data_IF_538146092654
#
_entry.id   IF_538146092654
#
_cell.length_a   1.000
_cell.length_b   1.000
_cell.length_c   1.000
_cell.angle_alpha   90.00
_cell.angle_beta   90.00
_cell.angle_gamma   90.00
#
_symmetry.space_group_name_H-M   'P 1'
#
loop_
_entity.id
_entity.type
_entity.pdbx_description
1 polymer ?
#
# COMPACT_ATOMS: atom_id res chain seq x y z
N UNK A 1 21.25 28.33 -8.77
CA UNK A 1 22.94 27.63 -9.20
C UNK A 1 22.49 26.36 -10.15
N UNK A 2 23.18 26.64 -11.47
CA UNK A 2 22.76 25.92 -12.31
C UNK A 2 23.72 25.06 -12.12
N UNK A 3 23.31 23.29 -11.80
CA UNK A 3 24.17 21.87 -11.45
C UNK A 3 24.39 21.93 -12.79
N UNK A 4 25.85 22.07 -12.83
CA UNK A 4 26.49 21.35 -14.32
C UNK A 4 26.30 20.12 -14.63
N UNK A 5 25.91 19.68 -15.86
CA UNK A 5 25.91 18.02 -15.68
C UNK A 5 27.16 17.64 -15.51
N UNK A 6 27.74 17.14 -14.45
CA UNK A 6 28.36 16.07 -14.05
C UNK A 6 28.75 15.23 -15.59
N UNK A 7 30.63 15.78 -16.04
CA UNK A 7 30.21 14.55 -17.69
C UNK A 7 30.28 13.63 -17.50
N UNK A 8 29.16 12.44 -17.26
CA UNK A 8 29.44 11.02 -16.94
C UNK A 8 30.63 10.27 -17.55
N UNK A 9 30.79 10.88 -18.67
CA UNK A 9 31.94 10.37 -19.85
C UNK A 9 33.54 10.47 -19.68
N UNK A 10 33.51 10.83 -18.78
CA UNK A 10 34.99 11.16 -17.66
C UNK A 10 34.90 10.58 -16.07
N UNK A 11 33.95 10.24 -15.78
CA UNK A 11 34.07 9.58 -14.72
C UNK A 11 34.99 7.94 -14.77
N UNK A 12 36.26 7.84 -13.79
CA UNK A 12 36.60 7.04 -13.04
C UNK A 12 36.76 6.63 -12.09
N UNK A 13 36.69 5.09 -11.74
CA UNK A 13 36.04 4.68 -10.68
C UNK A 13 37.50 3.87 -10.09
N UNK A 14 37.73 3.05 -8.78
CA UNK A 14 38.36 2.57 -8.32
C UNK A 14 37.64 1.35 -7.35
N UNK A 15 37.70 0.15 -7.46
CA UNK A 15 36.82 -1.13 -6.83
C UNK A 15 37.74 -1.15 -5.61
N UNK A 16 36.88 -1.43 -4.58
CA UNK A 16 37.26 -2.00 -3.24
C UNK A 16 36.68 -3.70 -3.24
N UNK A 17 37.17 -4.56 -2.54
CA UNK A 17 36.87 -5.53 -2.43
C UNK A 17 36.92 -5.88 -0.58
N UNK A 18 35.92 -6.99 0.08
CA UNK A 18 35.28 -6.88 1.38
C UNK A 18 34.43 -8.47 1.34
N UNK A 19 34.85 -8.90 2.57
CA UNK A 19 33.99 -10.39 2.78
C UNK A 19 32.71 -10.05 2.36
N UNK A 20 31.94 -10.97 1.85
CA UNK A 20 30.69 -10.31 1.41
C UNK A 20 29.90 -10.23 2.02
N UNK A 21 29.35 -10.06 3.46
CA UNK A 21 28.40 -9.70 3.87
C UNK A 21 27.88 -8.28 4.52
N UNK A 22 29.21 -7.97 4.00
CA UNK A 22 29.37 -6.25 4.62
C UNK A 22 29.17 -5.16 3.19
N UNK A 23 29.01 -6.12 2.24
CA UNK A 23 29.07 -5.16 1.01
C UNK A 23 28.60 -3.35 0.66
N UNK A 24 27.58 -3.93 1.19
CA UNK A 24 26.31 -2.64 1.68
C UNK A 24 26.33 -1.39 2.77
N UNK A 25 27.28 -2.35 3.76
CA UNK A 25 27.45 -1.47 5.02
C UNK A 25 28.91 -0.66 4.39
N UNK A 26 29.88 -1.92 4.12
CA UNK A 26 30.98 -0.54 3.44
C UNK A 26 31.27 0.79 2.36
N UNK A 27 29.74 0.51 1.81
CA UNK A 27 29.36 1.70 0.88
C UNK A 27 28.61 3.06 1.38
N UNK A 28 27.45 2.16 2.31
CA UNK A 28 26.95 3.02 3.14
C UNK A 28 28.07 3.97 4.17
N UNK A 29 28.85 3.17 4.86
CA UNK A 29 29.69 3.80 5.75
C UNK A 29 30.40 4.97 5.40
N UNK A 30 31.07 4.82 3.75
CA UNK A 30 32.18 5.40 3.06
C UNK A 30 30.83 6.89 2.96
N UNK A 31 29.66 6.35 2.16
CA UNK A 31 29.17 7.27 1.69
C UNK A 31 28.81 8.27 2.80
N UNK A 32 28.31 7.92 4.39
CA UNK A 32 28.43 8.62 5.14
C UNK A 32 29.44 10.04 5.76
N UNK A 33 30.46 9.24 4.97
CA UNK A 33 31.68 10.78 5.67
C UNK A 33 31.87 11.16 4.35
N UNK A 34 31.15 11.32 3.10
CA UNK A 34 31.29 12.32 2.12
C UNK A 34 31.83 11.48 1.21
N UNK A 35 32.72 10.44 1.19
CA UNK A 35 33.03 9.11 -0.74
C UNK A 35 32.28 9.16 -0.96
N UNK A 36 32.04 9.43 -2.41
CA UNK A 36 31.53 8.62 -3.36
C UNK A 36 31.25 7.49 -3.64
N UNK A 37 30.81 6.51 -2.83
CA UNK A 37 30.48 5.01 -3.03
C UNK A 37 29.48 4.87 -3.64
N UNK A 38 29.24 3.73 -4.18
CA UNK A 38 28.08 2.89 -4.53
C UNK A 38 28.61 1.53 -4.77
N UNK A 39 27.64 0.72 -5.03
CA UNK A 39 27.47 -0.88 -5.18
C UNK A 39 26.07 -1.12 -5.91
N UNK A 40 26.14 -1.99 -6.38
CA UNK A 40 24.81 -1.98 -7.41
C UNK A 40 24.00 -2.89 -6.43
N UNK A 41 22.98 -2.48 -6.21
CA UNK A 41 21.39 -2.97 -5.29
C UNK A 41 20.66 -3.62 -5.63
N UNK A 42 20.13 -4.70 -5.06
CA UNK A 42 18.56 -5.08 -5.41
C UNK A 42 18.11 -5.30 -3.86
N UNK A 43 16.48 -4.85 -4.07
CA UNK A 43 15.31 -5.33 -3.00
C UNK A 43 15.43 -6.60 -3.41
N UNK A 44 15.14 -7.16 -2.10
CA UNK A 44 14.71 -8.90 -1.98
C UNK A 44 13.13 -8.64 -1.37
N UNK A 45 12.38 -9.66 -1.42
CA UNK A 45 11.03 -10.14 -0.51
C UNK A 45 11.88 -11.50 0.59
N UNK A 46 12.13 -10.85 2.01
CA UNK A 46 12.76 -12.03 2.44
C UNK A 46 11.58 -12.32 3.96
N UNK A 47 11.76 -13.70 4.70
CA UNK A 47 10.48 -13.35 5.22
C UNK A 47 11.24 -13.04 6.42
N UNK A 48 10.52 -12.66 7.52
CA UNK A 48 10.90 -11.78 8.75
C UNK A 48 11.66 -12.62 9.32
N UNK A 49 12.32 -12.24 10.31
CA UNK A 49 13.02 -12.91 10.84
C UNK A 49 12.53 -13.55 12.09
N UNK A 50 11.93 -12.77 12.43
CA UNK A 50 10.94 -13.35 13.94
C UNK A 50 10.03 -14.28 12.72
N UNK A 51 9.81 -15.48 14.00
CA UNK A 51 8.92 -16.26 13.76
C UNK A 51 7.31 -16.23 14.01
N UNK A 52 7.30 -15.44 15.10
CA UNK A 52 5.99 -14.27 15.42
C UNK A 52 5.50 -13.26 14.59
N UNK A 53 6.23 -13.08 13.78
CA UNK A 53 5.55 -11.81 12.47
C UNK A 53 4.76 -12.97 11.80
N UNK A 54 3.91 -12.94 11.65
CA UNK A 54 2.47 -13.80 11.22
C UNK A 54 1.64 -12.74 10.33
N UNK A 55 1.22 -12.69 9.14
CA UNK A 55 0.39 -11.67 8.57
C UNK A 55 -1.08 -12.27 8.49
N UNK A 56 -1.90 -11.71 8.06
CA UNK A 56 -3.43 -11.66 8.10
C UNK A 56 -3.85 -12.61 7.45
N UNK A 57 -3.19 -13.13 6.98
CA UNK A 57 -3.49 -14.51 6.24
C UNK A 57 -2.41 -16.16 6.86
N UNK A 58 -1.97 -15.59 8.23
CA UNK A 58 -1.36 -16.81 8.86
C UNK A 58 -0.18 -16.99 7.55
N UNK A 59 0.37 -16.40 6.75
CA UNK A 59 1.82 -16.99 6.73
C UNK A 59 2.47 -15.76 6.80
N UNK A 60 4.11 -16.05 7.39
CA UNK A 60 5.23 -15.24 7.76
C UNK A 60 5.15 -13.91 7.00
N UNK A 61 4.85 -12.75 7.95
CA UNK A 61 5.49 -11.46 7.29
C UNK A 61 6.78 -11.61 6.42
N UNK A 62 6.47 -10.66 5.49
CA UNK A 62 8.17 -10.66 4.61
C UNK A 62 8.42 -9.10 4.63
N UNK A 63 9.64 -8.94 4.47
CA UNK A 63 10.29 -7.70 5.00
C UNK A 63 10.84 -7.65 3.53
N UNK A 64 11.47 -6.27 2.95
CA UNK A 64 11.91 -6.01 1.84
C UNK A 64 13.34 -5.66 2.42
N UNK A 65 14.41 -6.14 1.55
CA UNK A 65 16.10 -6.35 2.34
C UNK A 65 16.36 -5.77 0.94
N UNK A 66 17.54 -4.81 1.31
CA UNK A 66 18.51 -4.80 -0.01
C UNK A 66 19.55 -5.70 0.02
N UNK A 67 19.97 -6.48 -1.11
CA UNK A 67 21.15 -7.02 -1.08
C UNK A 67 22.20 -6.34 -2.52
N UNK A 68 23.34 -7.14 -1.98
CA UNK A 68 24.24 -6.18 -3.52
C UNK A 68 24.22 -7.20 -4.30
N UNK A 69 23.68 -6.68 -6.10
CA UNK A 69 23.99 -7.42 -6.73
C UNK A 69 25.23 -8.07 -7.44
N UNK A 70 26.35 -7.33 -6.95
CA UNK A 70 27.89 -7.77 -6.84
C UNK A 70 28.05 -7.96 -5.22
N UNK A 71 27.99 -9.01 -4.97
CA UNK A 71 28.55 -8.91 -3.63
C UNK A 71 30.60 -9.06 -3.35
N UNK A 72 30.83 -8.35 -2.13
CA UNK A 72 32.19 -8.27 -2.06
C UNK A 72 32.78 -7.09 -3.16
N UNK A 73 32.42 -6.38 -4.01
CA UNK A 73 32.74 -5.28 -4.38
C UNK A 73 32.25 -4.29 -4.06
N UNK A 74 32.90 -3.03 -4.12
CA UNK A 74 31.84 -1.51 -4.26
C UNK A 74 33.00 -0.31 -5.07
N UNK A 75 32.57 -0.01 -5.72
CA UNK A 75 33.25 0.51 -6.36
C UNK A 75 33.24 2.37 -6.07
N UNK A 76 34.05 3.32 -5.97
CA UNK A 76 34.42 4.42 -5.49
C UNK A 76 34.76 5.87 -6.41
N UNK A 77 34.46 6.98 -6.57
CA UNK A 77 35.23 7.13 -7.39
C UNK A 77 36.63 7.73 -7.10
N UNK A 78 37.42 7.27 -8.62
CA UNK A 78 38.94 7.83 -8.48
C UNK A 78 39.76 8.59 -8.02
N UNK A 79 38.74 9.75 -7.48
CA UNK A 79 39.10 11.59 -6.97
C UNK A 79 38.88 11.01 -5.60
N UNK A 80 38.98 10.04 -4.44
CA UNK A 80 38.68 9.73 -3.54
C UNK A 80 39.79 8.64 -2.94
N UNK A 81 40.53 8.37 -4.23
CA UNK A 81 41.33 7.05 -3.73
C UNK A 81 42.02 7.28 -2.80
N UNK A 82 42.84 8.70 -2.47
CA UNK A 82 44.28 8.94 -1.68
C UNK A 82 43.42 8.84 -0.15
N UNK A 83 42.31 9.64 -0.39
CA UNK A 83 41.13 9.45 1.34
C UNK A 83 40.71 8.03 1.38
N UNK A 84 40.64 7.49 0.78
CA UNK A 84 39.99 5.72 1.22
C UNK A 84 41.26 4.83 1.22
N UNK A 85 42.68 5.58 1.27
CA UNK A 85 43.51 4.59 1.60
C UNK A 85 44.09 5.26 2.55
N UNK A 86 43.79 6.19 3.00
CA UNK A 86 44.31 6.16 4.42
C UNK A 86 43.60 5.94 5.28
N UNK A 87 41.72 5.93 5.01
CA UNK A 87 41.01 5.19 6.04
C UNK A 87 41.40 3.44 6.03
N UNK A 88 41.81 3.49 4.92
CA UNK A 88 42.00 1.83 5.06
C UNK A 88 43.28 1.36 6.00
N UNK A 89 44.15 2.12 5.93
CA UNK A 89 45.38 2.48 6.80
C UNK A 89 45.31 2.53 8.17
N UNK A 90 43.91 3.26 9.03
CA UNK A 90 43.91 3.68 9.92
C UNK A 90 43.57 2.30 10.76
N UNK A 91 44.30 1.59 11.85
CA UNK A 91 43.29 0.76 12.47
C UNK A 91 42.21 0.90 13.44
N UNK A 92 42.17 2.06 13.81
CA UNK A 92 40.90 2.84 14.33
C UNK A 92 39.88 3.25 13.72
N UNK A 93 39.72 2.94 12.34
CA UNK A 93 38.69 3.23 11.87
C UNK A 93 37.58 2.59 11.91
N UNK A 94 36.16 3.27 11.76
CA UNK A 94 34.98 2.96 12.03
C UNK A 94 34.47 2.41 11.02
N UNK A 95 34.70 2.14 10.08
CA UNK A 95 34.45 1.64 8.55
C UNK A 95 34.64 -0.17 8.68
N UNK A 96 33.53 -0.26 7.86
CA UNK A 96 33.95 -1.77 8.06
C UNK A 96 35.34 -2.06 7.11
N UNK A 97 35.82 -3.54 7.72
CA UNK A 97 37.35 -3.77 6.89
C UNK A 97 37.26 -4.13 5.38
N UNK A 98 37.87 -3.47 4.93
CA UNK A 98 38.37 -3.52 2.74
C UNK A 98 39.42 -3.11 2.76
N UNK A 99 39.70 -3.81 1.19
CA UNK A 99 41.08 -3.51 0.54
C UNK A 99 40.61 -2.94 -0.79
N UNK A 100 41.51 -2.42 -1.22
CA UNK A 100 41.38 -2.09 -2.97
C UNK A 100 42.31 -3.15 -3.74
N UNK A 101 40.63 -3.66 -4.65
CA UNK A 101 41.19 -4.28 -5.62
C UNK A 101 42.63 -4.29 -6.19
N UNK A 102 43.71 -5.00 -6.53
CA UNK A 102 45.25 -4.85 -6.66
C UNK A 102 45.24 -6.00 -7.77
N UNK A 103 45.83 -5.41 -8.83
CA UNK A 103 46.55 -5.92 -9.91
C UNK A 103 47.98 -6.37 -9.53
N UNK A 104 48.43 -8.07 -10.52
CA UNK A 104 49.11 -8.82 -10.33
C UNK A 104 51.03 -7.40 -9.76
N UNK A 105 50.75 -6.43 -10.33
CA UNK A 105 51.72 -5.60 -10.35
C UNK A 105 51.72 -4.17 -8.84
N UNK A 106 50.98 -4.51 -7.80
CA UNK A 106 50.08 -4.15 -6.88
C UNK A 106 49.64 -3.02 -7.02
N UNK A 107 49.36 -2.41 -8.63
CA UNK A 107 48.66 -1.11 -9.09
C UNK A 107 47.49 -1.28 -8.80
N UNK A 108 46.46 0.07 -8.36
CA UNK A 108 44.48 -0.02 -8.35
C UNK A 108 44.38 0.41 -9.40
N UNK A 109 43.40 -0.23 -10.27
CA UNK A 109 42.79 -0.18 -11.71
C UNK A 109 41.54 0.66 -11.65
N UNK A 110 41.91 1.26 -12.62
CA UNK A 110 40.20 2.47 -12.66
C UNK A 110 40.01 2.32 -13.69
N UNK A 111 38.18 2.12 -13.12
CA UNK A 111 37.46 1.77 -14.64
C UNK A 111 37.06 2.82 -15.45
N UNK A 112 36.33 2.78 -16.15
CA UNK A 112 35.72 3.81 -16.76
C UNK A 112 34.05 3.85 -16.48
N UNK A 113 33.44 4.95 -15.77
CA UNK A 113 32.04 5.22 -15.92
C UNK A 113 31.08 4.74 -17.21
N UNK A 114 31.53 4.32 -17.97
CA UNK A 114 31.25 3.77 -19.61
C UNK A 114 31.10 1.93 -19.00
N UNK A 115 32.36 1.42 -18.28
CA UNK A 115 32.17 -0.23 -17.98
C UNK A 115 31.83 -0.51 -16.87
N UNK A 116 31.10 0.36 -16.15
CA UNK A 116 29.93 0.26 -14.88
C UNK A 116 28.37 0.59 -15.44
N UNK A 117 28.31 1.20 -16.45
CA UNK A 117 27.14 1.37 -17.14
C UNK A 117 26.22 0.40 -16.94
N UNK A 118 26.75 -0.55 -17.37
CA UNK A 118 25.82 -2.09 -17.24
C UNK A 118 25.28 -2.57 -16.01
N UNK A 119 26.02 -2.42 -14.89
CA UNK A 119 25.81 -2.76 -13.69
C UNK A 119 25.00 -1.79 -12.74
N UNK A 120 25.17 -0.06 -13.70
CA UNK A 120 23.63 0.93 -13.71
C UNK A 120 22.31 0.26 -14.14
N UNK A 121 22.74 -0.40 -15.38
CA UNK A 121 21.19 -0.46 -15.88
C UNK A 121 20.21 -1.87 -15.28
N UNK A 122 21.71 -2.60 -14.86
CA UNK A 122 21.07 -4.04 -13.92
C UNK A 122 20.57 -3.88 -12.85
N UNK A 123 21.08 -2.77 -11.82
CA UNK A 123 19.98 -1.83 -11.16
C UNK A 123 18.93 -1.26 -11.02
N UNK A 124 19.09 -0.35 -12.63
CA UNK A 124 18.01 0.04 -12.40
C UNK A 124 16.40 -0.97 -12.54
N UNK A 125 16.72 -1.87 -13.82
CA UNK A 125 15.90 -3.21 -14.16
C UNK A 125 15.93 -3.69 -12.50
N UNK A 126 16.17 -4.38 -11.92
CA UNK A 126 15.97 -4.65 -10.13
C UNK A 126 15.38 -4.02 -9.99
N UNK A 127 15.37 -2.40 -9.51
CA UNK A 127 14.32 -1.27 -9.01
C UNK A 127 12.90 -1.69 -9.61
N UNK A 128 12.99 -1.55 -10.94
CA UNK A 128 11.60 -1.48 -12.00
C UNK A 128 11.06 -2.91 -11.44
N UNK A 129 11.74 -3.69 -11.18
CA UNK A 129 10.78 -4.88 -11.18
C UNK A 129 10.45 -4.97 -9.67
N UNK A 130 10.51 -4.68 -8.45
CA UNK A 130 9.96 -4.25 -7.04
C UNK A 130 8.63 -3.37 -7.28
N UNK A 131 9.67 -2.02 -8.06
CA UNK A 131 8.30 -1.28 -8.30
C UNK A 131 7.06 -1.99 -8.42
N UNK A 132 7.21 -2.59 -9.55
CA UNK A 132 5.81 -2.94 -10.26
C UNK A 132 5.41 -4.44 -9.62
N UNK A 133 6.24 -5.03 -9.08
CA UNK A 133 5.61 -5.97 -7.68
C UNK A 133 4.66 -4.77 -6.51
N UNK A 134 5.55 -3.86 -6.44
CA UNK A 134 4.12 -3.23 -5.18
C UNK A 134 2.87 -2.51 -5.96
N UNK A 135 3.42 -2.25 -6.92
CA UNK A 135 2.21 -1.48 -7.80
C UNK A 135 0.97 -3.07 -7.81
N UNK A 136 1.28 -4.61 -8.26
CA UNK A 136 0.32 -5.51 -8.36
C UNK A 136 0.00 -5.43 -6.92
N UNK A 137 1.14 -5.36 -6.15
CA UNK A 137 0.55 -5.95 -4.43
C UNK A 137 -0.96 -4.61 -4.22
N UNK A 138 -0.26 -3.16 -4.21
CA UNK A 138 -1.60 -2.15 -4.00
C UNK A 138 -2.48 -2.31 -3.98
N UNK A 139 -2.73 -2.71 -5.94
CA UNK A 139 -4.02 -2.99 -6.65
C UNK A 139 -4.95 -4.35 -5.97
N UNK A 140 -4.12 -5.13 -5.50
CA UNK A 140 -4.65 -6.46 -5.03
C UNK A 140 -5.34 -5.82 -3.65
N UNK A 141 -4.79 -5.36 -3.17
CA UNK A 141 -4.82 -5.10 -1.23
C UNK A 141 -6.33 -4.15 -1.42
N UNK A 142 -6.25 -2.93 -2.45
CA UNK A 142 -7.29 -2.30 -2.71
C UNK A 142 -8.54 -3.31 -3.18
N UNK A 143 -8.54 -3.84 -4.41
CA UNK A 143 -9.48 -4.69 -4.59
C UNK A 143 -10.31 -6.44 -3.59
N UNK A 144 -9.44 -6.02 -2.79
CA UNK A 144 -9.79 -7.24 -0.95
C UNK A 144 -10.11 -6.10 0.02
N UNK A 145 -10.05 -5.10 0.43
CA UNK A 145 -10.49 -4.18 0.74
C UNK A 145 -12.47 -3.63 0.31
N UNK A 146 -12.31 -3.79 -1.31
CA UNK A 146 -13.35 -2.95 -1.49
C UNK A 146 -14.27 -4.53 -1.72
N UNK A 147 -13.43 -5.77 -1.62
CA UNK A 147 -15.05 -7.12 -1.87
C UNK A 147 -15.04 -7.32 -0.55
N UNK A 148 -13.93 -6.78 0.52
CA UNK A 148 -14.86 -6.95 2.26
C UNK A 148 -16.05 -6.05 2.20
N UNK A 149 -15.36 -4.30 2.14
CA UNK A 149 -16.71 -3.67 2.83
C UNK A 149 -17.81 -4.43 1.34
N UNK A 150 -17.78 -4.63 -0.01
CA UNK A 150 -19.15 -4.99 -0.43
C UNK A 150 -20.05 -6.68 0.29
N UNK A 151 -18.69 -7.41 0.75
CA UNK A 151 -18.98 -8.75 1.76
C UNK A 151 -20.06 -7.93 2.98
N UNK A 152 -19.39 -7.05 3.44
CA UNK A 152 -20.16 -6.28 4.73
C UNK A 152 -21.41 -6.07 4.62
N UNK A 153 -21.57 -5.38 3.21
CA UNK A 153 -22.76 -4.65 3.30
C UNK A 153 -23.75 -5.24 2.51
N UNK A 154 -23.85 -6.74 1.48
CA UNK A 154 -24.17 -7.61 1.50
C UNK A 154 -25.22 -8.21 2.32
N UNK A 155 -24.13 -8.79 3.25
CA UNK A 155 -24.40 -9.34 4.66
C UNK A 155 -25.61 -8.85 5.92
N UNK A 156 -25.30 -6.91 6.11
CA UNK A 156 -25.83 -6.10 6.40
C UNK A 156 -27.86 -6.00 6.01
N UNK A 157 -27.22 -6.14 4.61
CA UNK A 157 -28.81 -6.03 3.44
C UNK A 157 -29.17 -6.99 3.73
N UNK A 158 -28.55 -8.40 3.75
CA UNK A 158 -29.64 -9.57 4.27
C UNK A 158 -30.31 -9.67 5.26
N UNK A 159 -29.61 -9.17 6.33
CA UNK A 159 -30.24 -9.33 7.58
C UNK A 159 -31.14 -8.63 7.89
N UNK A 160 -31.35 -7.43 7.47
CA UNK A 160 -32.33 -6.54 7.05
C UNK A 160 -33.67 -6.77 6.39
N UNK A 161 -33.04 -7.90 5.08
CA UNK A 161 -34.47 -8.96 4.73
C UNK A 161 -34.87 -9.45 5.52
N UNK A 162 -34.32 -10.29 6.63
CA UNK A 162 -34.59 -11.49 7.12
C UNK A 162 -35.47 -11.03 8.27
N UNK A 163 -35.03 -9.93 8.44
CA UNK A 163 -35.72 -9.13 9.56
C UNK A 163 -37.73 -8.84 9.42
N UNK A 164 -38.40 -9.93 10.26
CA UNK A 164 -40.01 -9.42 10.44
C UNK A 164 -40.56 -8.43 10.37
N UNK A 165 -41.33 -7.61 10.11
CA UNK A 165 -42.24 -6.84 10.86
C UNK A 165 -43.57 -6.93 10.16
N UNK A 166 -44.36 -6.74 11.30
CA UNK A 166 -46.18 -6.90 11.20
C UNK A 166 -46.54 -5.65 11.33
N UNK A 167 -47.64 -5.64 9.65
CA UNK A 167 -48.10 -4.13 9.66
C UNK A 167 -49.91 -5.02 9.72
N UNK A 168 -50.56 -3.74 10.70
CA UNK A 168 -52.17 -4.39 10.59
C UNK A 168 -52.56 -3.37 8.53
N UNK A 169 -53.37 -4.60 8.50
CA UNK A 169 -54.51 -3.70 7.25
C UNK A 169 -54.83 -2.15 7.91
N UNK A 170 -54.72 -1.30 6.55
CA UNK A 170 -55.37 0.16 6.75
C UNK A 170 -53.92 0.78 7.79
N UNK A 171 -53.22 0.37 8.50
CA UNK A 171 -51.70 0.95 8.81
C UNK A 171 -50.99 2.00 7.53
N UNK A 172 -51.02 3.12 8.39
CA UNK A 172 -50.05 3.85 7.44
C UNK A 172 -48.82 4.31 7.85
N UNK A 173 -47.75 3.73 6.59
CA UNK A 173 -46.62 3.37 7.02
C UNK A 173 -45.81 4.73 5.87
N UNK A 174 -44.65 4.92 6.24
CA UNK A 174 -43.89 5.55 5.48
C UNK A 174 -42.53 5.24 4.97
N UNK A 175 -42.69 4.86 3.82
CA UNK A 175 -41.09 4.34 3.20
C UNK A 175 -39.45 4.36 3.06
N UNK A 176 -39.07 3.80 4.07
CA UNK A 176 -37.23 4.07 4.33
C UNK A 176 -36.43 3.80 3.17
N UNK A 177 -35.11 4.30 3.10
CA UNK A 177 -33.75 3.75 2.61
C UNK A 177 -34.53 3.12 0.92
N UNK A 178 -35.31 3.72 0.38
CA UNK A 178 -35.40 3.49 -1.24
C UNK A 178 -35.15 4.99 -1.47
N UNK A 179 -34.39 5.30 -2.31
CA UNK A 179 -33.91 6.37 -3.11
C UNK A 179 -35.36 6.85 -4.43
N UNK A 180 -35.81 6.16 -4.72
CA UNK A 180 -37.13 6.60 -5.46
C UNK A 180 -38.84 6.57 -4.97
N UNK A 181 -38.87 6.14 -4.16
CA UNK A 181 -39.80 5.98 -3.00
C UNK A 181 -39.86 7.00 -1.50
N UNK A 182 -38.48 7.37 -1.13
CA UNK A 182 -38.15 7.73 0.32
C UNK A 182 -38.56 8.98 0.74
N UNK A 183 -39.73 8.70 1.91
CA UNK A 183 -40.41 9.47 2.67
C UNK A 183 -42.20 9.67 2.08
N UNK A 184 -42.38 8.80 0.89
CA UNK A 184 -43.69 8.31 0.82
C UNK A 184 -44.77 7.58 1.71
N UNK A 185 -45.36 8.38 1.70
CA UNK A 185 -46.94 7.66 2.90
C UNK A 185 -47.70 7.04 2.57
N UNK A 186 -48.11 5.89 2.38
CA UNK A 186 -49.04 5.04 1.84
C UNK A 186 -49.93 3.88 3.02
N UNK A 187 -51.37 3.42 2.82
CA UNK A 187 -51.81 2.69 3.45
C UNK A 187 -51.41 0.91 3.49
N UNK A 188 -51.47 0.22 3.82
CA UNK A 188 -50.77 -1.26 3.92
C UNK A 188 -52.32 -1.95 3.64
N UNK A 189 -52.63 -2.44 2.36
CA UNK A 189 -53.22 -3.49 2.07
C UNK A 189 -52.95 -4.65 2.69
N UNK A 190 -52.29 -5.49 2.42
CA UNK A 190 -52.02 -6.72 2.83
C UNK A 190 -50.55 -6.85 3.62
N UNK A 191 -49.89 -7.99 4.45
CA UNK A 191 -48.50 -7.89 4.98
C UNK A 191 -48.47 -9.69 5.14
N UNK A 192 -46.95 -10.42 4.81
CA UNK A 192 -46.79 -11.25 5.20
C UNK A 192 -45.70 -11.20 6.23
N UNK A 193 -45.14 -10.00 6.81
CA UNK A 193 -44.08 -9.80 7.70
C UNK A 193 -43.28 -9.39 7.16
N UNK A 194 -42.48 -9.91 5.88
CA UNK A 194 -41.41 -9.71 5.24
C UNK A 194 -41.45 -9.03 3.88
N UNK A 195 -42.93 -8.58 3.57
CA UNK A 195 -43.32 -7.65 2.69
C UNK A 195 -45.02 -7.07 2.87
N UNK A 196 -44.86 -5.53 2.28
CA UNK A 196 -46.40 -5.45 2.40
C UNK A 196 -46.97 -5.19 1.32
N UNK A 197 -47.99 -5.12 0.55
CA UNK A 197 -48.24 -4.51 -0.83
C UNK A 197 -48.93 -2.71 0.41
N UNK A 198 -48.35 -2.14 -0.56
CA UNK A 198 -48.84 -0.26 -0.27
C UNK A 198 -49.86 0.21 -0.84
N UNK A 199 -50.81 0.56 -0.90
CA UNK A 199 -51.30 1.55 -1.75
C UNK A 199 -51.04 2.97 -1.60
N UNK A 200 -50.40 3.57 -2.31
CA UNK A 200 -49.88 5.37 -2.51
C UNK A 200 -50.32 6.25 -2.77
N UNK A 201 -52.65 5.87 -2.66
CA UNK A 201 -53.34 6.59 -3.52
C UNK A 201 -53.28 6.81 -5.06
N UNK A 202 -54.66 7.37 -5.46
CA UNK A 202 -54.78 7.17 -7.36
C UNK A 202 -54.87 5.38 -7.53
N UNK A 203 -54.26 5.66 -8.33
CA UNK A 203 -53.93 3.84 -8.63
C UNK A 203 -52.38 3.25 -8.83
N UNK A 204 -51.58 3.64 -7.73
CA UNK A 204 -49.97 3.28 -7.42
C UNK A 204 -50.38 2.10 -5.82
N UNK A 205 -50.38 0.74 -6.21
CA UNK A 205 -49.83 0.10 -5.36
C UNK A 205 -48.60 -0.87 -5.70
N UNK A 206 -48.58 -1.01 -4.72
CA UNK A 206 -46.68 -1.66 -5.01
C UNK A 206 -46.34 -2.26 -3.33
N UNK A 207 -46.21 -3.74 -4.26
CA UNK A 207 -45.08 -4.52 -3.23
C UNK A 207 -44.12 -4.03 -2.15
N UNK A 208 -43.61 -3.53 -1.13
CA UNK A 208 -42.69 -3.25 -0.39
C UNK A 208 -41.82 -4.04 0.48
N UNK A 209 -40.77 -4.64 0.80
CA UNK A 209 -40.13 -5.27 1.96
C UNK A 209 -40.30 -4.39 3.38
N UNK A 210 -40.47 -4.94 4.38
CA UNK A 210 -41.05 -4.76 5.43
C UNK A 210 -40.18 -3.83 6.02
N UNK A 211 -39.35 -3.88 6.11
CA UNK A 211 -37.98 -3.81 6.40
C UNK A 211 -37.68 -1.93 6.04
N UNK A 212 -37.93 -1.92 5.18
CA UNK A 212 -37.86 -0.54 4.46
C UNK A 212 -39.41 0.81 4.87
N UNK A 213 -40.25 -0.24 5.68
CA UNK A 213 -41.88 0.46 6.30
C UNK A 213 -41.57 0.99 7.84
N UNK A 214 -41.66 2.06 8.03
CA UNK A 214 -41.59 2.70 9.45
C UNK A 214 -43.03 2.97 9.70
N UNK A 215 -43.73 2.43 10.75
CA UNK A 215 -45.15 2.99 11.35
C UNK A 215 -44.86 4.78 11.10
N UNK A 216 -46.23 5.74 10.14
CA UNK A 216 -46.17 6.59 10.54
C UNK A 216 -46.60 7.27 11.61
N UNK A 217 -46.43 7.38 12.68
CA UNK A 217 -46.27 7.80 14.09
C UNK A 217 -46.93 9.19 13.72
N UNK A 218 -48.19 9.56 13.16
CA UNK A 218 -49.12 10.85 13.10
C UNK A 218 -49.24 10.87 14.87
N UNK A 219 -49.15 11.49 15.70
CA UNK A 219 -49.98 12.23 16.48
C UNK A 219 -50.44 13.33 16.44
N UNK A 220 -51.82 12.52 16.01
CA UNK A 220 -53.02 13.16 15.62
C UNK A 220 -53.32 14.57 17.31
N UNK A 221 -52.63 14.97 17.53
CA UNK A 221 -52.47 16.05 18.20
C UNK A 221 -52.59 17.42 17.96
N UNK A 222 -54.19 17.30 18.04
CA UNK A 222 -54.40 19.49 17.76
C UNK A 222 -55.32 19.18 16.76
N UNK A 223 -56.93 18.92 17.05
CA UNK A 223 -58.09 19.48 17.40
C UNK A 223 -58.54 20.41 18.04
N UNK A 224 -57.74 21.43 18.28
CA UNK A 224 -58.35 22.15 19.07
C UNK A 224 -59.65 23.35 18.72
N UNK A 225 -60.68 22.25 19.55
CA UNK A 225 -62.01 23.48 18.79
C UNK A 225 -62.29 24.72 19.38
N UNK A 226 -61.83 25.69 18.82
CA UNK A 226 -62.62 27.08 18.66
C UNK A 226 -63.87 27.27 19.12
N UNK A 227 -64.52 27.20 19.80
CA UNK A 227 -65.74 27.73 20.36
C UNK A 227 -65.92 28.74 19.80
N UNK A 228 -67.03 29.01 19.02
CA UNK A 228 -67.76 30.35 18.76
C UNK A 228 -68.68 31.05 19.59
N UNK A 229 -68.21 32.35 20.05
CA UNK A 229 -69.29 33.23 20.53
C UNK A 229 -69.70 34.91 19.78
#
# INVERSE_FOLDING_TARGET
MMHQPIDMACTRWCILRMSGPRTLAVADSLAAVGVEAWTPRRTEKRPHPSRKAIGPDGRRATVEIDAPILPTYVFIRAVHRDEVLAIAADPASPHPQFSFLRRADNSIPEVRGADVAGLQEEERRAQEIIDKLRECEGREARRRERAALMKTERARQKALRMERREFSPQQTVTVEGMPALGGMTGIVESSDGRSAVVHFGGSLTMTIEAWRLAPDHVQSGNTSVVAAA
#
